data_IF_493763709318
#
_entry.id   IF_493763709318
#
_cell.length_a   1.000
_cell.length_b   1.000
_cell.length_c   1.000
_cell.angle_alpha   90.00
_cell.angle_beta   90.00
_cell.angle_gamma   90.00
#
_symmetry.space_group_name_H-M   'P 1'
#
loop_
_entity.id
_entity.type
_entity.pdbx_description
1 polymer ?
#
# COMPACT_ATOMS: atom_id res chain seq x y z
N UNK A 1 6.58 -19.73 -41.11
CA UNK A 1 7.59 -20.47 -41.18
C UNK A 1 9.02 -19.16 -40.62
N UNK A 2 8.75 -18.13 -41.80
CA UNK A 2 9.89 -16.81 -41.73
C UNK A 2 9.16 -15.80 -40.91
N UNK A 3 7.34 -15.85 -40.19
CA UNK A 3 6.76 -15.15 -39.60
C UNK A 3 7.22 -15.52 -37.93
N UNK A 4 7.20 -16.82 -37.98
CA UNK A 4 7.77 -17.68 -36.77
C UNK A 4 9.21 -17.25 -36.20
N UNK A 5 9.92 -17.41 -37.38
CA UNK A 5 11.08 -17.10 -36.92
C UNK A 5 11.26 -15.60 -36.26
N UNK A 6 10.49 -14.67 -37.05
CA UNK A 6 10.58 -13.03 -36.44
C UNK A 6 10.08 -13.15 -35.23
N UNK A 7 9.13 -13.48 -35.22
CA UNK A 7 8.60 -13.53 -33.70
C UNK A 7 9.07 -14.05 -32.68
N UNK A 8 9.77 -15.01 -32.70
CA UNK A 8 11.03 -15.77 -31.80
C UNK A 8 12.19 -14.75 -31.42
N UNK A 9 12.35 -13.80 -32.50
CA UNK A 9 13.65 -13.00 -32.59
C UNK A 9 13.10 -11.87 -31.79
N UNK A 10 12.10 -11.36 -31.96
CA UNK A 10 11.66 -10.00 -30.95
C UNK A 10 11.45 -10.66 -29.83
N UNK A 11 11.11 -12.25 -29.58
CA UNK A 11 10.69 -12.07 -27.72
C UNK A 11 12.61 -12.69 -27.04
N UNK A 12 13.21 -12.66 -27.71
CA UNK A 12 14.64 -13.50 -27.64
C UNK A 12 15.14 -11.65 -27.26
N UNK A 13 14.47 -10.81 -27.74
CA UNK A 13 15.09 -9.12 -28.00
C UNK A 13 14.35 -8.44 -27.15
N UNK A 14 13.85 -9.13 -26.01
CA UNK A 14 12.60 -8.20 -24.86
C UNK A 14 14.48 -8.50 -24.02
N UNK A 15 15.15 -7.78 -23.82
CA UNK A 15 15.88 -6.93 -23.09
C UNK A 15 15.74 -6.89 -21.33
N UNK A 16 15.97 -7.94 -20.87
CA UNK A 16 16.52 -8.08 -18.87
C UNK A 16 17.27 -6.95 -19.13
N UNK A 17 16.40 -5.74 -18.66
CA UNK A 17 16.76 -4.40 -18.03
C UNK A 17 16.77 -4.98 -16.55
N UNK A 18 18.02 -5.60 -15.84
CA UNK A 18 17.63 -5.68 -14.46
C UNK A 18 18.35 -4.13 -14.34
N UNK A 19 18.12 -3.97 -13.56
CA UNK A 19 18.22 -2.49 -12.82
C UNK A 19 20.11 -2.42 -12.72
N UNK A 20 19.89 -0.84 -13.50
CA UNK A 20 21.48 -0.65 -13.49
C UNK A 20 21.71 -0.57 -12.30
N UNK A 21 23.31 -1.31 -12.09
CA UNK A 21 24.10 -1.13 -10.66
C UNK A 21 25.04 0.02 -11.12
N UNK A 22 24.20 1.21 -11.32
CA UNK A 22 24.40 2.47 -10.57
C UNK A 22 24.96 2.10 -9.22
N UNK A 23 26.24 2.12 -8.72
CA UNK A 23 26.29 1.61 -7.13
C UNK A 23 25.97 2.48 -6.86
N UNK A 24 24.75 2.77 -6.10
CA UNK A 24 24.19 3.53 -4.95
C UNK A 24 25.17 3.26 -4.26
N UNK A 25 25.50 4.33 -2.96
CA UNK A 25 26.29 4.02 -2.13
C UNK A 25 25.84 3.03 -1.09
N UNK A 26 26.61 1.98 -0.94
CA UNK A 26 26.31 1.23 -0.29
C UNK A 26 26.03 0.88 1.04
N UNK A 27 25.86 2.19 1.39
CA UNK A 27 25.25 2.80 3.36
C UNK A 27 22.88 2.70 2.10
N UNK A 28 22.74 2.67 1.18
CA UNK A 28 21.43 2.81 1.09
C UNK A 28 21.06 1.44 0.30
N UNK A 29 21.81 0.31 0.13
CA UNK A 29 21.18 -0.37 -0.27
C UNK A 29 21.15 -1.42 0.87
N UNK A 30 22.01 -1.30 2.31
CA UNK A 30 22.11 -2.04 3.46
C UNK A 30 20.40 -1.98 4.02
N UNK A 31 20.61 -0.39 4.46
CA UNK A 31 19.32 -0.01 4.74
C UNK A 31 18.06 -1.07 4.16
N UNK A 32 18.08 -1.07 2.93
CA UNK A 32 16.79 -1.55 1.95
C UNK A 32 16.99 -3.03 2.28
N UNK A 33 17.90 -3.64 2.26
CA UNK A 33 18.19 -5.24 2.35
C UNK A 33 17.49 -5.41 3.88
N UNK A 34 17.79 -4.77 5.27
CA UNK A 34 17.78 -4.96 6.45
C UNK A 34 16.35 -4.85 6.63
N UNK A 35 15.60 -4.35 5.69
CA UNK A 35 14.38 -3.64 5.67
C UNK A 35 13.37 -5.29 5.04
N UNK A 36 13.47 -5.73 3.81
CA UNK A 36 13.30 -6.51 3.18
C UNK A 36 13.62 -7.61 4.06
N UNK A 37 14.89 -8.08 4.66
CA UNK A 37 14.77 -9.21 5.52
C UNK A 37 14.06 -8.95 7.09
N UNK A 38 13.71 -8.31 7.42
CA UNK A 38 12.57 -8.03 8.72
C UNK A 38 11.09 -7.99 7.85
N UNK A 39 10.84 -7.82 6.82
CA UNK A 39 9.86 -7.82 6.85
C UNK A 39 9.59 -9.26 5.99
N UNK A 40 10.31 -10.23 5.35
CA UNK A 40 10.15 -11.93 5.26
C UNK A 40 10.17 -12.18 6.46
N UNK A 41 10.89 -11.65 7.65
CA UNK A 41 11.24 -12.38 8.87
C UNK A 41 10.03 -12.86 9.28
N UNK A 42 8.66 -11.68 9.21
CA UNK A 42 8.40 -11.18 10.21
C UNK A 42 8.13 -11.11 11.82
N UNK A 43 9.68 -10.66 11.88
CA UNK A 43 10.52 -10.56 13.71
C UNK A 43 9.73 -9.00 13.86
N UNK A 44 9.03 -8.49 12.91
CA UNK A 44 8.35 -6.80 13.87
C UNK A 44 6.95 -7.34 13.25
N UNK A 45 6.41 -8.31 13.28
CA UNK A 45 4.86 -8.72 13.43
C UNK A 45 4.09 -8.30 14.91
N UNK A 46 2.92 -7.55 15.09
CA UNK A 46 2.19 -7.63 16.51
C UNK A 46 2.40 -8.74 17.13
N UNK A 47 2.56 -9.21 17.99
CA UNK A 47 2.14 -10.30 18.95
C UNK A 47 0.74 -10.66 19.10
N UNK A 48 0.26 -9.33 18.98
CA UNK A 48 -1.35 -9.53 19.19
C UNK A 48 -2.33 -9.47 18.10
N UNK A 49 -2.62 -10.93 17.33
CA UNK A 49 -3.24 -10.98 16.34
C UNK A 49 -4.79 -9.58 16.22
N UNK A 50 -5.02 -9.36 15.44
CA UNK A 50 -5.93 -8.66 15.52
C UNK A 50 -6.92 -9.18 14.17
N UNK A 51 -7.31 -10.44 15.10
CA UNK A 51 -8.63 -11.12 14.25
C UNK A 51 -10.04 -10.60 14.83
N UNK A 52 -10.56 -10.47 13.63
CA UNK A 52 -12.30 -10.25 13.12
C UNK A 52 -13.01 -11.68 13.08
N UNK A 53 -14.09 -12.06 13.68
CA UNK A 53 -15.10 -12.85 13.65
C UNK A 53 -15.77 -12.48 12.37
N UNK A 54 -16.06 -13.74 11.86
CA UNK A 54 -17.33 -13.55 10.30
C UNK A 54 -18.17 -12.79 10.62
N UNK A 55 -18.86 -12.80 11.77
CA UNK A 55 -19.68 -11.90 12.10
C UNK A 55 -19.71 -10.38 12.33
N UNK A 56 -18.31 -9.98 13.15
CA UNK A 56 -18.11 -8.54 12.83
C UNK A 56 -17.61 -8.19 11.99
N UNK A 57 -16.99 -8.90 10.66
CA UNK A 57 -16.74 -8.69 9.32
C UNK A 57 -17.80 -8.13 8.30
N UNK A 58 -19.04 -9.33 8.39
CA UNK A 58 -20.03 -9.03 7.96
C UNK A 58 -20.98 -7.27 8.86
N UNK A 59 -21.18 -7.09 10.16
CA UNK A 59 -20.93 -6.03 10.37
C UNK A 59 -20.43 -4.74 9.95
N UNK A 60 -19.03 -4.42 10.37
CA UNK A 60 -18.26 -3.62 9.25
C UNK A 60 -18.39 -3.11 8.13
N UNK A 61 -19.01 -4.84 7.58
CA UNK A 61 -19.35 -4.52 5.71
C UNK A 61 -20.74 -3.57 5.32
N UNK A 62 -21.72 -4.35 6.42
CA UNK A 62 -22.83 -3.79 6.65
C UNK A 62 -22.60 -1.94 6.91
N UNK A 63 -21.62 -1.75 8.13
CA UNK A 63 -21.81 0.37 8.51
C UNK A 63 -21.05 0.18 7.17
N UNK A 64 -20.07 -0.31 6.28
CA UNK A 64 -19.40 0.21 5.38
C UNK A 64 -20.27 0.66 4.25
N UNK A 65 -21.53 -0.04 3.87
CA UNK A 65 -22.26 -0.11 2.71
C UNK A 65 -23.79 1.50 3.57
N UNK A 66 -24.15 1.24 4.47
CA UNK A 66 -24.38 2.42 5.53
C UNK A 66 -23.81 3.89 5.19
N UNK A 67 -22.41 4.03 4.80
CA UNK A 67 -21.78 5.18 4.73
C UNK A 67 -22.37 5.69 3.48
N UNK A 68 -23.03 4.85 2.30
CA UNK A 68 -23.34 5.62 1.03
C UNK A 68 -24.69 6.22 1.09
N UNK A 69 -25.29 5.62 2.20
CA UNK A 69 -26.74 6.15 2.62
C UNK A 69 -26.28 7.52 2.82
N UNK A 70 -25.47 8.14 3.52
CA UNK A 70 -25.34 9.61 3.89
C UNK A 70 -24.90 10.48 2.64
N UNK A 71 -25.89 11.42 2.36
CA UNK A 71 -25.38 12.20 1.35
C UNK A 71 -23.99 13.31 1.71
N UNK A 72 -23.46 13.52 0.54
CA UNK A 72 -22.50 14.96 1.00
C UNK A 72 -22.94 15.76 0.81
N UNK A 73 -23.06 16.90 2.42
CA UNK A 73 -23.71 18.39 1.98
C UNK A 73 -23.24 18.78 0.96
N UNK A 74 -24.05 19.92 0.41
CA UNK A 74 -23.36 21.07 -0.11
C UNK A 74 -22.27 21.76 0.41
N UNK A 75 -22.14 22.38 1.43
CA UNK A 75 -21.80 23.35 2.70
C UNK A 75 -21.53 22.44 3.14
N UNK A 76 -20.20 22.18 4.70
CA UNK A 76 -20.00 22.54 5.90
C UNK A 76 -20.31 23.60 6.40
N UNK A 77 -21.36 23.51 7.98
CA UNK A 77 -21.07 24.57 8.60
C UNK A 77 -19.81 24.58 9.13
N UNK A 78 -19.11 25.85 9.36
CA UNK A 78 -17.65 26.40 9.72
C UNK A 78 -18.05 25.72 11.17
N UNK A 79 -18.78 25.82 11.91
CA UNK A 79 -18.50 25.56 13.37
C UNK A 79 -19.29 23.72 13.35
N UNK A 80 -18.91 22.86 12.73
CA UNK A 80 -19.10 21.55 12.74
C UNK A 80 -17.96 20.94 12.71
N UNK A 81 -16.91 21.47 12.47
CA UNK A 81 -15.63 20.88 13.10
C UNK A 81 -15.28 20.63 14.37
N UNK A 82 -15.95 21.10 15.08
CA UNK A 82 -15.77 21.45 16.48
C UNK A 82 -15.01 22.66 17.09
N UNK A 83 -14.82 22.91 18.40
CA UNK A 83 -14.10 24.51 18.76
C UNK A 83 -12.68 23.41 19.39
N UNK A 84 -11.52 24.16 18.94
CA UNK A 84 -10.57 24.17 19.47
C UNK A 84 -9.80 24.97 20.34
N UNK A 85 -9.83 24.69 21.69
CA UNK A 85 -8.93 25.42 22.50
C UNK A 85 -7.64 25.67 22.46
N UNK A 86 -7.40 26.56 20.96
CA UNK A 86 -5.74 26.76 21.91
C UNK A 86 -5.23 27.22 23.03
N UNK A 87 -4.64 26.71 23.82
CA UNK A 87 -4.00 27.08 24.93
C UNK A 87 -3.01 28.08 24.70
N UNK A 88 -3.42 29.17 25.62
CA UNK A 88 -2.26 30.37 25.60
C UNK A 88 -1.37 30.37 26.58
N UNK A 89 -0.33 30.65 26.02
CA UNK A 89 0.86 30.50 26.44
C UNK A 89 1.36 31.37 27.73
#
# INVERSE_FOLDING_TARGET
>A
MRSLIVSIAMLLSASNTLANDDARPLTEQKQTETWLQLQASGKAASPKPQAATAAERDLSLQRWLGTYKNKIPEFYEQDAGGSFSSGSK
#
